data_IF_261493874440
#
_entry.id   IF_261493874440
#
_cell.length_a   1.000
_cell.length_b   1.000
_cell.length_c   1.000
_cell.angle_alpha   90.00
_cell.angle_beta   90.00
_cell.angle_gamma   90.00
#
_symmetry.space_group_name_H-M   'P 1'
#
loop_
_entity.id
_entity.type
_entity.pdbx_description
1 polymer ?
#
# COMPACT_ATOMS: atom_id res chain seq x y z
N UNK A 1 -26.75 5.22 -16.02
CA UNK A 1 -26.25 5.05 -14.45
C UNK A 1 -24.15 5.78 -15.29
N UNK A 2 -23.66 6.68 -14.60
CA UNK A 2 -22.38 7.04 -14.80
C UNK A 2 -21.68 5.97 -14.58
N UNK A 3 -20.68 5.57 -15.41
CA UNK A 3 -20.00 4.87 -16.03
C UNK A 3 -18.78 5.32 -15.42
N UNK A 4 -18.30 4.95 -13.77
CA UNK A 4 -17.15 5.43 -13.27
C UNK A 4 -15.82 4.68 -13.87
N UNK A 5 -15.06 5.72 -13.89
CA UNK A 5 -13.51 5.89 -14.51
C UNK A 5 -12.65 4.53 -13.98
N UNK A 6 -12.07 3.63 -14.47
CA UNK A 6 -11.06 3.03 -14.22
C UNK A 6 -10.54 3.52 -13.96
N UNK A 7 -9.62 2.68 -12.90
CA UNK A 7 -8.45 3.05 -12.54
C UNK A 7 -7.50 1.88 -11.69
N UNK A 8 -6.13 2.19 -11.49
CA UNK A 8 -5.40 1.40 -10.94
C UNK A 8 -5.79 1.97 -9.74
N UNK A 9 -5.55 1.27 -8.53
CA UNK A 9 -5.03 1.56 -7.14
C UNK A 9 -4.44 0.70 -6.45
N UNK A 10 -3.11 2.19 -6.35
CA UNK A 10 -1.90 1.43 -5.70
C UNK A 10 -1.69 1.99 -4.15
N UNK A 11 -1.23 0.57 -3.28
CA UNK A 11 -0.81 0.75 -1.80
C UNK A 11 0.83 0.66 -2.26
N UNK A 12 1.67 2.20 -1.59
CA UNK A 12 3.28 1.56 -2.01
C UNK A 12 3.78 1.87 -0.02
N UNK A 13 4.66 0.69 -0.15
CA UNK A 13 5.10 0.54 1.45
C UNK A 13 6.91 1.23 1.04
N UNK A 14 6.61 2.21 2.21
CA UNK A 14 8.23 2.70 2.15
C UNK A 14 8.40 1.77 3.60
N UNK A 15 9.52 0.87 3.37
CA UNK A 15 10.06 -0.02 3.94
C UNK A 15 10.88 0.82 5.35
N UNK A 16 11.55 1.56 5.23
CA UNK A 16 12.40 2.27 5.79
C UNK A 16 11.77 3.30 6.79
N UNK A 17 10.72 4.10 6.10
CA UNK A 17 10.08 5.11 7.38
C UNK A 17 8.50 3.98 8.08
N UNK A 18 8.83 3.06 7.84
CA UNK A 18 7.26 2.09 7.73
C UNK A 18 6.15 2.81 7.59
N UNK A 19 5.99 3.30 6.62
CA UNK A 19 4.78 4.17 6.28
C UNK A 19 4.20 3.63 4.90
N UNK A 20 3.11 3.49 4.73
CA UNK A 20 2.21 3.24 3.62
C UNK A 20 1.11 4.46 2.70
N UNK A 21 1.17 4.70 1.53
CA UNK A 21 0.52 5.23 0.50
C UNK A 21 -0.37 4.81 -0.16
N UNK A 22 -1.76 5.48 -0.45
CA UNK A 22 -2.21 5.33 -1.64
C UNK A 22 -2.50 6.01 -2.30
N UNK A 23 -2.61 5.88 -3.60
CA UNK A 23 -2.67 6.35 -5.20
C UNK A 23 -3.65 5.95 -6.37
N UNK A 24 -4.37 6.74 -6.73
CA UNK A 24 -4.83 5.95 -8.17
C UNK A 24 -4.45 6.68 -9.24
N UNK A 25 -3.97 5.63 -10.05
CA UNK A 25 -3.23 5.85 -11.21
C UNK A 25 -4.76 5.60 -12.96
N UNK A 26 -4.89 6.46 -13.43
CA UNK A 26 -6.05 6.02 -14.56
C UNK A 26 -4.86 5.21 -15.47
N UNK A 27 -5.77 4.94 -16.32
CA UNK A 27 -5.04 4.05 -17.85
C UNK A 27 -4.50 5.09 -18.92
N UNK A 28 -4.32 6.22 -18.86
CA UNK A 28 -3.81 6.85 -19.54
C UNK A 28 -2.23 7.64 -18.60
N UNK A 29 -2.33 6.92 -17.27
CA UNK A 29 -0.70 7.01 -16.48
C UNK A 29 -1.41 8.44 -16.00
N UNK A 30 -2.67 9.19 -15.42
CA UNK A 30 -2.38 10.35 -14.83
C UNK A 30 -2.66 9.32 -13.78
N UNK A 31 -1.97 10.51 -12.50
CA UNK A 31 -1.80 9.75 -10.85
C UNK A 31 -2.28 10.81 -10.61
N UNK A 32 -3.10 10.19 -9.05
CA UNK A 32 -3.72 10.80 -8.18
C UNK A 32 -3.54 10.38 -6.69
N UNK A 33 -2.56 11.47 -6.25
CA UNK A 33 -2.33 11.16 -4.15
C UNK A 33 -3.92 11.06 -4.28
N UNK A 34 -3.83 10.20 -3.11
CA UNK A 34 -5.12 10.07 -2.21
C UNK A 34 -4.61 10.19 -0.38
N UNK A 35 -3.73 9.47 -0.14
CA UNK A 35 -3.90 9.34 1.77
C UNK A 35 -2.49 8.75 1.56
N UNK A 36 -1.66 9.30 2.58
CA UNK A 36 -0.80 8.44 3.35
C UNK A 36 -0.39 8.12 4.97
N UNK A 37 0.02 7.35 5.43
CA UNK A 37 0.03 6.93 7.13
C UNK A 37 0.80 7.81 7.63
N UNK A 38 0.85 8.45 8.59
CA UNK A 38 1.87 8.61 9.43
C UNK A 38 3.13 7.52 9.57
N UNK A 39 4.21 8.46 9.21
CA UNK A 39 5.58 7.33 9.80
C UNK A 39 5.54 6.51 11.30
N UNK A 40 6.10 5.23 10.92
CA UNK A 40 6.24 4.24 12.03
C UNK A 40 4.47 3.39 11.92
N UNK A 41 3.79 3.53 10.91
CA UNK A 41 2.35 3.27 10.84
C UNK A 41 2.68 1.65 11.20
N UNK A 42 3.27 1.05 10.37
CA UNK A 42 4.04 -0.04 10.19
C UNK A 42 4.69 -0.74 11.16
N UNK A 43 5.38 0.06 12.23
CA UNK A 43 6.32 -0.46 13.43
C UNK A 43 5.67 -1.94 14.18
N UNK A 44 4.48 -2.02 14.05
CA UNK A 44 3.33 -3.03 14.93
C UNK A 44 4.47 -4.18 14.63
N UNK A 45 4.77 -4.66 13.44
CA UNK A 45 5.46 -6.01 12.58
C UNK A 45 6.74 -6.03 13.50
N UNK A 46 7.34 -5.07 13.92
CA UNK A 46 8.54 -5.52 13.88
C UNK A 46 9.05 -6.61 15.18
N UNK A 47 9.78 -7.49 15.11
CA UNK A 47 9.96 -8.21 16.26
C UNK A 47 9.18 -8.97 16.57
N UNK A 48 7.77 -9.68 16.29
CA UNK A 48 6.96 -10.13 16.43
C UNK A 48 7.02 -11.54 15.51
N UNK A 49 6.46 -12.83 15.88
CA UNK A 49 7.03 -14.08 14.80
C UNK A 49 6.26 -13.70 13.80
N UNK A 50 6.60 -14.57 12.36
CA UNK A 50 6.25 -14.09 11.26
C UNK A 50 4.55 -13.92 11.20
N UNK A 51 4.35 -15.62 11.78
CA UNK A 51 2.39 -15.32 11.54
C UNK A 51 1.94 -14.25 11.98
N UNK A 52 2.53 -13.37 13.15
CA UNK A 52 1.88 -12.06 13.60
C UNK A 52 2.07 -11.31 12.75
N UNK A 53 3.42 -11.15 12.11
CA UNK A 53 3.66 -10.29 11.08
C UNK A 53 2.81 -10.34 10.01
N UNK A 54 2.42 -11.77 8.90
CA UNK A 54 1.47 -11.39 7.82
C UNK A 54 0.19 -10.89 8.61
N UNK A 55 0.15 -11.49 9.86
CA UNK A 55 -1.64 -11.06 10.18
C UNK A 55 -1.75 -9.72 10.45
N UNK A 56 -0.46 -8.72 10.97
CA UNK A 56 -0.61 -7.41 11.40
C UNK A 56 -0.61 -6.57 9.83
N UNK A 57 0.29 -7.05 9.01
CA UNK A 57 0.36 -6.34 7.26
C UNK A 57 -1.17 -6.34 6.09
N UNK A 58 -1.43 -7.86 6.73
CA UNK A 58 -2.82 -8.12 5.93
C UNK A 58 -3.94 -7.22 6.96
N UNK A 59 -4.24 -7.07 7.82
CA UNK A 59 -4.99 -6.28 8.31
C UNK A 59 -5.08 -4.94 7.85
N UNK A 60 -3.51 -3.91 8.30
CA UNK A 60 -3.40 -3.07 8.47
C UNK A 60 -3.33 -2.34 6.87
N UNK A 61 -3.25 -3.23 5.50
CA UNK A 61 -3.14 -2.90 4.08
C UNK A 61 -4.44 -3.41 3.46
N UNK A 62 -4.98 -3.93 4.52
CA UNK A 62 -6.80 -4.06 3.75
C UNK A 62 -7.78 -2.78 4.45
N UNK A 63 -7.04 -2.26 5.20
CA UNK A 63 -7.06 -0.67 5.89
C UNK A 63 -7.40 0.37 4.89
N UNK A 64 -6.10 -0.09 4.49
CA UNK A 64 -5.42 1.39 3.40
C UNK A 64 -6.15 0.77 1.98
N UNK A 65 -6.33 -0.11 1.70
CA UNK A 65 -7.16 -0.59 0.43
C UNK A 65 -8.64 0.00 0.79
N UNK A 66 -9.48 -0.23 1.52
CA UNK A 66 -10.76 0.16 2.07
C UNK A 66 -10.71 1.69 1.89
N UNK A 67 -9.74 2.46 2.74
CA UNK A 67 -9.53 3.78 2.63
C UNK A 67 -9.63 4.36 0.99
N UNK A 68 -8.43 3.62 0.44
CA UNK A 68 -8.31 4.32 -1.03
C UNK A 68 -9.40 4.23 -1.86
N UNK A 69 -10.55 3.31 -1.46
CA UNK A 69 -11.74 2.83 -2.54
C UNK A 69 -12.39 3.81 -2.25
N UNK A 70 -12.68 4.22 -0.93
CA UNK A 70 -13.54 4.98 -0.55
C UNK A 70 -13.37 6.51 -1.20
N UNK A 71 -11.82 6.90 -1.51
CA UNK A 71 -11.75 8.01 -1.79
C UNK A 71 -11.73 8.38 -3.12
N UNK A 72 -11.35 7.28 -4.16
CA UNK A 72 -11.57 6.99 -5.64
C UNK A 72 -13.40 7.05 -5.77
N UNK A 73 -14.18 6.70 -5.37
CA UNK A 73 -15.53 6.60 -5.61
C UNK A 73 -16.16 8.03 -5.33
N UNK A 74 -15.78 8.73 -4.11
CA UNK A 74 -16.27 10.15 -4.33
C UNK A 74 -15.61 11.22 -5.42
N UNK A 75 -14.64 10.67 -5.70
CA UNK A 75 -14.10 10.98 -7.36
C UNK A 75 -14.81 10.36 -8.51
N UNK A 76 -16.00 9.91 -8.24
CA UNK A 76 -16.12 9.09 -9.44
C UNK A 76 -15.27 7.87 -10.18
N UNK A 77 -14.17 7.17 -9.50
CA UNK A 77 -13.82 6.51 -10.37
C UNK A 77 -13.50 4.94 -9.37
N UNK A 78 -12.97 4.24 -10.08
CA UNK A 78 -13.59 2.49 -9.69
C UNK A 78 -12.45 1.82 -10.06
N UNK A 79 -11.78 0.89 -8.94
CA UNK A 79 -10.45 -0.15 -9.10
C UNK A 79 -11.05 -0.54 -10.17
N UNK A 80 -10.46 -0.80 -11.33
CA UNK A 80 -10.56 -2.33 -12.09
C UNK A 80 -8.92 -3.24 -11.56
N UNK A 81 -8.20 -2.46 -10.97
CA UNK A 81 -6.81 -3.58 -10.72
C UNK A 81 -6.01 -2.74 -9.20
N UNK A 82 -5.61 -3.78 -8.43
CA UNK A 82 -5.09 -3.06 -7.27
C UNK A 82 -3.80 -3.75 -7.23
N UNK A 83 -2.76 -2.75 -6.87
CA UNK A 83 -1.12 -2.88 -6.82
C UNK A 83 -0.59 -2.90 -5.93
N UNK A 84 -0.22 -3.30 -5.24
CA UNK A 84 0.89 -3.57 -3.97
C UNK A 84 2.31 -3.59 -4.42
N UNK A 85 2.84 -2.44 -3.79
CA UNK A 85 4.23 -2.51 -4.52
C UNK A 85 5.00 -2.12 -3.20
N UNK A 86 6.42 -2.61 -2.28
CA UNK A 86 6.98 -2.59 -1.55
C UNK A 86 8.05 -2.00 -2.34
N UNK A 87 8.71 -1.02 -1.32
CA UNK A 87 10.51 -0.67 -2.02
C UNK A 87 11.41 -1.17 -0.67
N UNK A 88 11.57 -2.01 -1.49
CA UNK A 88 12.49 -2.93 -1.15
C UNK A 88 12.32 -4.23 -0.11
N UNK A 89 12.79 -4.85 0.48
CA UNK A 89 11.75 -6.14 1.47
C UNK A 89 11.69 -5.31 2.57
N UNK A 90 10.64 -5.26 3.53
CA UNK A 90 10.30 -5.64 4.64
C UNK A 90 11.50 -5.45 5.57
N UNK A 91 11.51 -4.68 6.65
CA UNK A 91 12.60 -4.40 7.58
C UNK A 91 12.65 -5.34 8.61
N UNK A 92 13.79 -6.00 8.93
CA UNK A 92 13.48 -6.83 10.16
C UNK A 92 12.64 -8.24 10.24
N UNK A 93 12.07 -8.75 8.76
CA UNK A 93 11.47 -9.38 8.44
C UNK A 93 11.82 -10.82 8.26
N UNK A 94 10.75 -12.05 7.42
CA UNK A 94 11.57 -12.99 7.13
C UNK A 94 11.72 -12.39 5.70
N UNK A 95 12.28 -12.68 4.48
CA UNK A 95 12.61 -12.20 2.96
C UNK A 95 11.02 -12.67 2.02
N UNK A 96 10.35 -13.38 2.68
CA UNK A 96 9.06 -14.12 2.13
C UNK A 96 7.83 -13.26 2.72
N UNK A 97 8.03 -12.59 3.52
CA UNK A 97 6.96 -11.85 4.13
C UNK A 97 6.35 -10.97 3.24
N UNK A 98 6.95 -10.26 1.82
CA UNK A 98 6.40 -9.81 1.28
C UNK A 98 5.15 -10.56 0.35
N UNK A 99 5.59 -11.69 -0.24
CA UNK A 99 5.11 -12.73 -1.04
C UNK A 99 4.34 -13.16 -0.27
N UNK A 100 4.08 -13.26 1.27
CA UNK A 100 3.07 -14.19 1.68
C UNK A 100 2.17 -13.27 2.16
N UNK A 101 2.24 -12.04 2.30
CA UNK A 101 1.46 -11.17 2.17
C UNK A 101 0.68 -10.59 1.06
N UNK A 102 1.32 -10.74 0.07
CA UNK A 102 0.94 -10.01 -1.45
C UNK A 102 -0.09 -11.67 -1.74
N UNK A 103 0.45 -12.48 -1.56
CA UNK A 103 -0.56 -13.85 -1.70
C UNK A 103 -1.81 -13.79 -1.28
N UNK A 104 -1.81 -13.77 -0.46
CA UNK A 104 -3.11 -13.63 0.71
C UNK A 104 -3.86 -12.62 -0.18
N UNK A 105 -3.99 -11.31 -0.77
CA UNK A 105 -4.41 -10.55 -1.34
C UNK A 105 -5.00 -10.89 -2.51
N UNK A 106 -4.10 -11.87 -3.34
CA UNK A 106 -4.29 -12.29 -4.76
C UNK A 106 -5.17 -13.50 -4.30
N UNK A 107 -5.45 -13.80 -3.32
CA UNK A 107 -6.46 -15.49 -3.14
C UNK A 107 -7.45 -15.25 -2.70
N UNK A 108 -7.47 -13.76 -2.55
CA UNK A 108 -8.52 -12.96 -1.37
C UNK A 108 -9.73 -12.19 -2.28
N UNK A 109 -9.02 -11.29 -2.80
CA UNK A 109 -9.61 -10.14 -3.64
C UNK A 109 -9.83 -10.93 -5.04
N UNK A 110 -10.93 -11.54 -5.42
CA UNK A 110 -10.75 -11.53 -6.81
C UNK A 110 -11.09 -10.45 -7.90
N UNK A 111 -11.77 -9.23 -7.37
CA UNK A 111 -12.94 -8.34 -8.03
C UNK A 111 -12.45 -6.68 -7.45
N UNK A 112 -11.85 -6.13 -7.63
CA UNK A 112 -10.58 -5.87 -8.82
C UNK A 112 -9.71 -7.01 -8.41
N UNK A 113 -8.99 -7.62 -9.61
CA UNK A 113 -7.77 -8.33 -9.27
C UNK A 113 -6.21 -7.53 -8.61
N UNK A 114 -5.46 -8.74 -7.86
CA UNK A 114 -4.49 -8.05 -7.57
C UNK A 114 -3.45 -8.34 -7.91
N UNK A 115 -1.86 -7.24 -7.90
CA UNK A 115 -0.94 -8.12 -8.10
C UNK A 115 -0.08 -7.32 -7.39
N UNK A 116 1.20 -8.12 -6.67
CA UNK A 116 2.19 -7.88 -5.74
C UNK A 116 3.57 -7.54 -6.05
N UNK A 117 3.92 -6.70 -6.03
CA UNK A 117 5.24 -6.32 -6.61
C UNK A 117 6.19 -5.86 -5.24
N UNK A 118 7.96 -6.09 -5.85
CA UNK A 118 8.97 -5.10 -4.80
C UNK A 118 9.55 -4.37 -5.70
N UNK A 119 9.98 -3.29 -5.48
CA UNK A 119 10.29 -1.93 -6.43
C UNK A 119 11.91 -1.98 -5.55
N UNK A 120 13.03 -1.64 -5.85
CA UNK A 120 13.91 -0.89 -5.48
C UNK A 120 14.39 0.74 -5.52
N UNK A 121 14.54 1.34 -4.99
CA UNK A 121 14.55 2.92 -5.55
C UNK A 121 12.74 3.66 -5.33
N UNK A 122 11.34 3.14 -5.26
CA UNK A 122 10.65 3.45 -5.59
C UNK A 122 10.53 4.78 -4.88
N UNK A 123 11.47 5.23 -3.91
CA UNK A 123 11.16 6.44 -3.50
C UNK A 123 12.47 7.13 -3.70
N UNK A 124 13.19 6.86 -3.83
CA UNK A 124 15.01 7.22 -3.91
C UNK A 124 15.14 7.72 -5.83
N UNK A 125 14.22 6.84 -6.37
CA UNK A 125 15.35 6.75 -8.26
C UNK A 125 14.58 7.43 -9.14
N UNK A 126 15.45 7.77 -10.16
CA UNK A 126 14.89 8.17 -11.27
C UNK A 126 14.31 6.78 -12.25
N UNK A 127 13.24 7.17 -13.60
CA UNK A 127 12.73 6.11 -13.94
C UNK A 127 13.71 5.74 -14.93
N UNK A 128 12.82 4.40 -15.45
CA UNK A 128 11.97 3.49 -15.20
C UNK A 128 11.93 3.11 -14.16
N UNK A 129 10.37 2.42 -13.98
CA UNK A 129 10.08 1.96 -12.68
C UNK A 129 10.82 0.27 -12.97
N UNK A 130 11.49 0.04 -12.52
CA UNK A 130 11.70 -1.09 -11.90
C UNK A 130 11.01 -1.99 -10.88
N UNK A 131 10.68 -3.51 -11.36
CA UNK A 131 10.17 -4.50 -10.02
C UNK A 131 10.02 -5.37 -10.40
N UNK A 132 10.10 -6.19 -9.40
CA UNK A 132 9.99 -7.78 -8.92
C UNK A 132 8.38 -8.25 -9.33
N UNK A 133 7.41 -9.41 -9.99
CA UNK A 133 6.19 -9.53 -9.29
C UNK A 133 6.60 -10.40 -8.50
N UNK A 134 5.62 -10.41 -7.39
CA UNK A 134 5.96 -11.61 -5.99
C UNK A 134 4.66 -12.47 -5.88
N UNK A 135 3.13 -11.83 -6.28
CA UNK A 135 2.37 -12.89 -6.71
C UNK A 135 1.03 -11.69 -7.59
N UNK A 136 0.33 -12.56 -8.16
CA UNK A 136 -0.69 -11.77 -9.09
C UNK A 136 -0.04 -12.09 -10.73
N UNK A 137 -1.03 -11.49 -11.68
CA UNK A 137 -0.26 -10.89 -12.20
C UNK A 137 -1.28 -9.20 -13.25
N UNK A 138 -0.26 -8.55 -14.12
CA UNK A 138 -0.59 -7.63 -14.68
C UNK A 138 -0.51 -7.45 -16.55
N UNK A 139 -1.67 -7.01 -16.89
CA UNK A 139 -1.87 -6.92 -17.57
C UNK A 139 -0.80 -5.83 -18.70
N UNK A 140 -0.98 -6.06 -20.12
CA UNK A 140 0.94 -5.17 -20.51
C UNK A 140 0.04 -3.74 -20.44
N UNK A 141 -1.09 -3.63 -20.68
CA UNK A 141 -2.05 -2.41 -21.08
C UNK A 141 -1.86 -1.50 -19.46
N UNK A 142 -1.92 -2.27 -18.57
CA UNK A 142 -2.10 -1.57 -16.84
C UNK A 142 -0.78 -1.30 -16.06
N UNK A 143 0.28 -2.16 -16.90
CA UNK A 143 1.73 -2.09 -17.01
C UNK A 143 2.31 -0.88 -17.49
N UNK A 144 1.57 -0.66 -18.47
CA UNK A 144 2.25 0.70 -18.96
C UNK A 144 1.74 2.40 -18.47
N UNK A 145 0.33 1.79 -18.22
CA UNK A 145 -0.08 2.66 -17.36
C UNK A 145 0.43 3.18 -15.86
N UNK A 146 0.97 1.93 -15.34
CA UNK A 146 1.01 1.76 -13.54
C UNK A 146 2.31 2.62 -13.64
N UNK A 147 3.35 2.01 -15.12
CA UNK A 147 4.97 3.33 -14.76
C UNK A 147 4.78 4.49 -15.40
N UNK A 148 3.66 4.92 -16.09
CA UNK A 148 3.74 6.69 -16.23
C UNK A 148 3.37 6.75 -15.52
N UNK A 149 2.31 6.48 -14.51
CA UNK A 149 1.33 7.04 -13.41
C UNK A 149 2.43 6.95 -12.05
N UNK A 150 3.26 5.88 -11.87
CA UNK A 150 4.19 5.87 -10.44
C UNK A 150 5.07 7.24 -11.07
N UNK A 151 6.22 7.24 -12.02
CA UNK A 151 6.64 8.73 -12.41
C UNK A 151 6.36 9.90 -12.30
N UNK A 152 5.02 9.99 -12.70
CA UNK A 152 4.20 11.19 -12.25
C UNK A 152 4.29 11.50 -10.39
N UNK A 153 3.61 10.21 -10.03
CA UNK A 153 3.86 10.40 -8.69
C UNK A 153 4.95 10.58 -7.65
N UNK A 154 6.22 10.27 -8.51
CA UNK A 154 7.74 10.59 -7.99
C UNK A 154 7.70 11.91 -7.05
N UNK A 155 7.29 12.94 -7.99
CA UNK A 155 7.28 14.10 -6.88
C UNK A 155 6.29 14.15 -5.84
N UNK A 156 4.72 13.49 -5.86
CA UNK A 156 3.94 13.94 -5.16
C UNK A 156 4.63 13.08 -3.68
N UNK A 157 5.19 11.88 -4.01
CA UNK A 157 6.21 11.01 -2.95
C UNK A 157 7.36 12.01 -2.16
N UNK A 158 7.69 13.37 -2.55
CA UNK A 158 8.28 13.58 -1.90
C UNK A 158 7.66 14.77 -1.11
N UNK A 159 6.76 15.57 -1.50
CA UNK A 159 5.46 16.54 -0.39
C UNK A 159 4.74 16.16 0.28
N UNK A 160 4.52 16.05 1.56
CA UNK A 160 3.58 15.74 2.11
C UNK A 160 2.49 16.40 2.12
N UNK A 161 2.35 17.59 1.26
CA UNK A 161 1.02 18.29 1.18
C UNK A 161 0.27 17.94 0.15
N UNK A 162 0.81 16.87 -1.00
CA UNK A 162 0.13 16.26 -1.68
C UNK A 162 -0.91 15.05 -1.07
N UNK A 163 -0.82 14.78 -0.18
CA UNK A 163 -1.48 13.26 0.52
C UNK A 163 -2.55 14.15 1.43
N UNK A 164 -3.50 13.37 1.58
CA UNK A 164 -4.33 13.08 3.14
C UNK A 164 -3.31 12.49 4.29
N UNK A 165 -3.09 12.99 5.62
CA UNK A 165 -2.88 12.56 6.33
C UNK A 165 -3.82 11.44 7.29
N UNK A 166 -3.38 10.12 7.41
CA UNK A 166 -4.30 9.16 7.97
C UNK A 166 -3.41 8.80 9.49
N UNK A 167 -3.74 9.57 10.15
CA UNK A 167 -2.90 9.55 11.93
C UNK A 167 -2.71 8.43 12.48
N UNK A 168 -1.85 7.53 12.84
CA UNK A 168 -1.77 6.57 13.84
C UNK A 168 -2.92 6.21 15.01
N UNK A 169 -3.54 5.34 15.00
CA UNK A 169 -4.28 5.07 16.27
C UNK A 169 -3.41 5.17 17.45
N UNK A 170 -3.95 6.05 18.39
CA UNK A 170 -3.33 5.96 19.55
C UNK A 170 -3.15 4.56 20.38
N UNK A 171 -2.36 3.91 20.51
CA UNK A 171 -1.91 3.05 20.90
C UNK A 171 -2.19 2.62 22.39
N UNK A 172 -3.87 2.82 22.65
CA UNK A 172 -3.97 2.52 23.83
C UNK A 172 -3.13 1.36 24.84
N UNK A 173 -2.50 2.25 25.67
CA UNK A 173 -1.29 1.46 26.89
C UNK A 173 -2.27 0.44 27.52
N UNK A 174 -1.63 -0.45 27.70
CA UNK A 174 -1.91 -1.20 28.96
C UNK A 174 -3.01 -1.44 29.81
N UNK A 175 -4.25 -2.11 29.99
CA UNK A 175 -5.07 -2.19 30.94
C UNK A 175 -4.08 -1.76 32.23
N UNK A 176 -3.85 -1.25 32.67
CA UNK A 176 -2.74 -0.99 34.15
C UNK A 176 -4.17 -1.69 35.21
N UNK A 177 -3.79 -3.19 35.48
CA UNK A 177 -4.26 -3.90 36.73
C UNK A 177 -3.57 -3.30 38.02
N UNK A 178 -4.26 -2.77 38.46
CA UNK A 178 -4.59 -1.89 39.75
C UNK A 178 -5.03 -3.26 40.65
N UNK A 179 -4.19 -3.92 40.76
CA UNK A 179 -4.12 -5.01 42.23
C UNK A 179 -3.04 -4.04 43.07
N UNK A 180 -3.67 -2.75 43.89
CA UNK A 180 -3.22 -3.30 45.09
C UNK A 180 -3.65 -3.66 46.46
N UNK A 181 -2.68 -4.10 47.30
CA UNK A 181 -3.26 -4.44 48.52
C UNK A 181 -4.55 -5.14 48.98
N UNK A 182 -4.48 -6.16 49.57
CA UNK A 182 -5.83 -6.28 50.36
C UNK A 182 -4.94 -7.59 51.35
#
# INVERSE_FOLDING_TARGET
>A
MSSKQPVLLLVLIETDTLRWFVAGIDLEGGSYPLIVSEPGNLRPYLGVPVDEQVSFLRHRLAGALQRGCDRLWGRQMKPCQIVLLTDGPYRDADPELARLVGQHFCDWMTNPPVVCGMSRGLFEGSAPLEWEVLAGSLEPERLKALAAGVDHLREALRSDEAWELIPNKPHTAAKASVAADA
#
